data_IF_556378654285
#
_entry.id   IF_556378654285
#
_cell.length_a   1.000
_cell.length_b   1.000
_cell.length_c   1.000
_cell.angle_alpha   90.00
_cell.angle_beta   90.00
_cell.angle_gamma   90.00
#
_symmetry.space_group_name_H-M   'P 1'
#
loop_
_entity.id
_entity.type
_entity.pdbx_description
1 polymer ?
#
# COMPACT_ATOMS: atom_id res chain seq x y z
N UNK A 1 -9.22 15.34 -78.97
CA UNK A 1 -8.45 14.73 -79.98
C UNK A 1 -6.66 14.85 -79.66
N UNK A 2 -6.23 14.19 -78.44
CA UNK A 2 -6.52 12.87 -78.14
C UNK A 2 -5.33 12.66 -77.25
N UNK A 3 -5.69 12.03 -76.00
CA UNK A 3 -4.03 11.37 -75.47
C UNK A 3 -4.55 9.84 -75.90
N UNK A 4 -3.35 9.12 -75.70
CA UNK A 4 -3.33 8.12 -75.05
C UNK A 4 -1.64 7.76 -73.91
N UNK A 5 -1.85 7.36 -72.68
CA UNK A 5 -1.17 6.96 -71.86
C UNK A 5 0.17 6.54 -72.26
N UNK A 6 1.67 6.32 -71.58
CA UNK A 6 1.77 5.48 -71.09
C UNK A 6 2.61 5.66 -69.96
N UNK A 7 2.56 4.38 -68.89
CA UNK A 7 3.05 4.22 -67.47
C UNK A 7 4.48 3.95 -67.65
N UNK A 8 4.89 4.30 -66.05
CA UNK A 8 6.38 3.16 -65.49
C UNK A 8 6.78 4.49 -64.21
N UNK A 9 5.99 3.45 -63.36
CA UNK A 9 6.70 3.45 -62.09
C UNK A 9 8.17 3.97 -61.53
N UNK A 10 7.68 4.93 -60.32
CA UNK A 10 8.87 5.28 -59.35
C UNK A 10 8.12 4.96 -58.25
N UNK A 11 8.32 4.07 -57.30
CA UNK A 11 8.16 3.81 -55.72
C UNK A 11 8.88 5.01 -55.22
N UNK A 12 8.37 6.08 -55.11
CA UNK A 12 9.36 7.07 -54.40
C UNK A 12 9.19 6.67 -52.21
N UNK A 13 9.97 6.62 -51.86
CA UNK A 13 10.56 6.15 -50.31
C UNK A 13 9.73 7.49 -49.83
N UNK A 14 8.40 7.41 -49.05
CA UNK A 14 8.41 8.08 -47.76
C UNK A 14 8.12 7.34 -46.85
N UNK A 15 9.24 7.20 -46.37
CA UNK A 15 9.70 6.55 -45.07
C UNK A 15 8.57 8.05 -44.07
N UNK A 16 7.24 6.71 -43.81
CA UNK A 16 6.59 7.19 -42.54
C UNK A 16 7.47 6.95 -41.60
N UNK A 17 8.04 8.37 -41.13
CA UNK A 17 8.66 8.36 -39.65
C UNK A 17 7.84 7.63 -38.62
N UNK A 18 8.04 5.95 -38.82
CA UNK A 18 7.57 5.56 -37.11
C UNK A 18 8.18 7.14 -36.05
N UNK A 19 7.17 7.71 -35.63
CA UNK A 19 6.84 8.23 -34.72
C UNK A 19 6.90 6.81 -33.69
N UNK A 20 7.94 6.63 -32.99
CA UNK A 20 8.63 5.76 -31.83
C UNK A 20 7.37 6.53 -30.68
N UNK A 21 6.19 5.87 -30.99
CA UNK A 21 5.36 5.82 -29.61
C UNK A 21 6.83 6.15 -28.00
N UNK A 22 6.83 7.30 -27.75
CA UNK A 22 7.92 7.80 -26.61
C UNK A 22 7.30 6.79 -25.37
N UNK A 23 8.39 6.02 -25.46
CA UNK A 23 7.86 4.91 -24.07
C UNK A 23 6.94 5.68 -22.96
N UNK A 24 5.72 5.65 -22.85
CA UNK A 24 5.00 6.46 -21.92
C UNK A 24 5.60 6.45 -20.35
N UNK A 25 6.92 6.54 -20.01
CA UNK A 25 7.48 6.06 -19.32
C UNK A 25 6.56 6.82 -18.11
N UNK A 26 6.28 5.59 -16.96
CA UNK A 26 5.23 6.00 -16.01
C UNK A 26 6.34 6.57 -15.17
N UNK A 27 5.65 7.89 -14.86
CA UNK A 27 6.21 9.21 -14.27
C UNK A 27 6.64 8.38 -12.32
N UNK A 28 7.48 8.25 -12.25
CA UNK A 28 7.96 8.63 -10.66
C UNK A 28 6.63 8.51 -9.67
N UNK A 29 5.91 9.69 -10.07
CA UNK A 29 4.71 10.58 -9.39
C UNK A 29 3.84 9.09 -9.52
N UNK A 30 3.25 8.54 -10.95
CA UNK A 30 2.42 7.67 -11.13
C UNK A 30 2.69 6.62 -10.11
N UNK A 31 4.10 6.01 -10.32
CA UNK A 31 4.14 4.87 -9.54
C UNK A 31 3.83 4.90 -8.03
N UNK A 32 4.29 6.38 -7.63
CA UNK A 32 3.96 6.17 -5.89
C UNK A 32 2.56 6.51 -5.76
N UNK A 33 1.66 7.30 -6.26
CA UNK A 33 0.15 7.02 -6.48
C UNK A 33 -0.30 5.40 -6.66
N UNK A 34 0.14 4.80 -7.37
CA UNK A 34 -0.40 3.57 -7.32
C UNK A 34 0.12 2.19 -5.95
N UNK A 35 1.55 2.83 -5.69
CA UNK A 35 1.80 2.16 -4.63
C UNK A 35 1.11 1.99 -2.98
N UNK A 36 0.86 4.05 -3.17
CA UNK A 36 0.40 4.27 -2.23
C UNK A 36 -1.21 3.41 -2.18
N UNK A 37 -1.71 3.80 -2.83
CA UNK A 37 -3.37 3.21 -3.31
C UNK A 37 -3.33 1.55 -3.20
N UNK A 38 -2.31 0.99 -3.42
CA UNK A 38 -2.11 -0.36 -3.07
C UNK A 38 -2.30 -0.61 -1.59
N UNK A 39 -1.24 -0.06 -0.98
CA UNK A 39 -0.80 0.09 0.49
C UNK A 39 -2.21 0.58 1.52
N UNK A 40 -3.19 1.72 0.74
CA UNK A 40 -4.07 1.78 1.34
C UNK A 40 -5.13 0.95 1.43
N UNK A 41 -5.36 0.01 -0.02
CA UNK A 41 -5.58 -1.31 -0.02
C UNK A 41 -6.01 -2.29 1.17
N UNK A 42 -4.22 -2.66 0.75
CA UNK A 42 -3.88 -3.71 2.04
C UNK A 42 -4.36 -3.91 3.36
N UNK A 43 -4.20 -2.30 3.81
CA UNK A 43 -4.71 -1.63 5.27
C UNK A 43 -5.70 -1.70 5.30
N UNK A 44 -6.38 -1.25 4.62
CA UNK A 44 -7.91 -1.45 4.89
C UNK A 44 -8.94 -3.03 4.92
N UNK A 45 -8.64 -4.11 3.76
CA UNK A 45 -8.32 -5.30 4.20
C UNK A 45 -7.90 -6.18 5.34
N UNK A 46 -5.99 -5.92 5.92
CA UNK A 46 -5.82 -6.10 7.32
C UNK A 46 -7.15 -5.75 8.31
N UNK A 47 -7.11 -4.39 8.25
CA UNK A 47 -8.07 -3.92 9.43
C UNK A 47 -9.24 -4.65 9.23
N UNK A 48 -10.04 -5.09 8.48
CA UNK A 48 -11.76 -5.73 8.41
C UNK A 48 -11.21 -7.28 8.79
N UNK A 49 -10.17 -7.89 8.39
CA UNK A 49 -10.08 -9.10 9.14
C UNK A 49 -9.90 -9.36 10.65
N UNK A 50 -8.55 -8.40 10.93
CA UNK A 50 -8.61 -7.98 12.55
C UNK A 50 -9.72 -7.79 13.43
N UNK A 51 -10.76 -6.88 12.51
CA UNK A 51 -11.89 -6.66 13.21
C UNK A 51 -13.02 -7.79 13.33
N UNK A 52 -12.52 -8.55 11.98
CA UNK A 52 -13.34 -9.99 12.07
C UNK A 52 -12.99 -10.86 13.21
N UNK A 53 -11.59 -11.02 13.61
CA UNK A 53 -11.19 -12.22 14.75
C UNK A 53 -11.13 -11.59 15.87
N UNK A 54 -11.03 -10.13 15.66
CA UNK A 54 -11.41 -9.63 17.49
C UNK A 54 -12.98 -10.06 17.86
N UNK A 55 -13.48 -9.92 16.90
CA UNK A 55 -15.15 -10.40 16.93
C UNK A 55 -15.37 -11.75 17.93
N UNK A 56 -14.26 -12.57 17.22
CA UNK A 56 -14.40 -14.28 17.64
C UNK A 56 -13.33 -14.36 18.95
N UNK A 57 -12.51 -12.98 19.47
CA UNK A 57 -11.77 -13.36 20.68
C UNK A 57 -10.29 -14.41 20.07
N UNK A 58 -9.97 -14.00 18.87
CA UNK A 58 -8.61 -15.07 18.47
C UNK A 58 -7.82 -13.63 18.04
N UNK A 59 -7.01 -13.76 19.16
CA UNK A 59 -6.12 -12.77 19.70
C UNK A 59 -5.11 -13.23 18.77
N UNK A 60 -4.57 -14.46 19.26
CA UNK A 60 -3.52 -15.37 18.89
C UNK A 60 -3.79 -15.32 17.42
N UNK A 61 -4.24 -15.50 16.83
CA UNK A 61 -4.39 -15.68 15.08
C UNK A 61 -4.07 -14.65 14.19
N UNK A 62 -4.59 -13.44 15.17
CA UNK A 62 -4.23 -11.96 14.89
C UNK A 62 -2.53 -11.61 15.11
N UNK A 63 -1.89 -11.69 16.12
CA UNK A 63 -0.65 -11.88 16.09
C UNK A 63 0.11 -12.82 15.17
N UNK A 64 -0.69 -14.09 14.69
CA UNK A 64 0.38 -14.94 13.82
C UNK A 64 0.68 -14.33 12.77
N UNK A 65 -0.43 -13.58 12.66
CA UNK A 65 -0.88 -12.76 10.85
C UNK A 65 0.18 -11.62 10.59
N UNK A 66 -0.14 -10.83 11.30
CA UNK A 66 -0.33 -9.60 11.27
C UNK A 66 0.90 -9.28 12.33
N UNK A 67 2.00 -9.70 13.35
CA UNK A 67 3.10 -9.17 14.10
C UNK A 67 3.80 -9.92 14.15
N UNK A 68 5.10 -9.13 14.03
CA UNK A 68 5.20 -7.91 13.89
C UNK A 68 5.14 -7.13 12.47
N UNK A 69 4.44 -5.64 12.27
CA UNK A 69 3.95 -5.25 11.37
C UNK A 69 4.76 -4.97 10.54
N UNK A 70 6.16 -5.17 11.05
CA UNK A 70 7.30 -4.65 9.57
C UNK A 70 7.69 -5.94 8.91
N UNK A 71 7.43 -7.17 9.54
CA UNK A 71 7.88 -8.58 8.81
C UNK A 71 6.30 -9.18 7.89
N UNK A 72 5.64 -8.84 8.69
CA UNK A 72 4.19 -9.36 7.99
C UNK A 72 3.37 -8.40 7.01
N UNK A 73 3.53 -6.82 7.44
CA UNK A 73 2.50 -6.17 6.07
C UNK A 73 4.05 -4.99 6.06
N UNK A 74 5.39 -5.37 5.23
CA UNK A 74 6.46 -4.43 5.20
C UNK A 74 6.10 -3.17 4.48
N UNK A 75 4.80 -3.59 3.30
CA UNK A 75 4.75 -2.11 2.10
C UNK A 75 3.56 -1.40 3.19
N UNK A 76 2.82 -1.52 4.32
CA UNK A 76 1.90 -0.81 5.40
C UNK A 76 3.24 0.25 6.32
N UNK A 77 4.31 -0.79 6.50
CA UNK A 77 5.42 0.03 6.83
C UNK A 77 6.17 1.30 6.80
N UNK A 78 6.51 0.56 5.20
CA UNK A 78 7.31 1.60 4.35
C UNK A 78 6.35 2.85 3.82
N UNK A 79 5.29 2.81 3.76
CA UNK A 79 4.54 3.90 2.99
C UNK A 79 3.86 4.32 4.57
N UNK A 80 4.46 4.24 6.01
CA UNK A 80 3.83 4.63 6.51
C UNK A 80 2.04 4.68 7.15
N UNK A 81 1.85 4.01 6.35
CA UNK A 81 0.14 3.34 6.50
C UNK A 81 -0.24 2.10 7.85
N UNK A 82 0.79 1.77 8.71
CA UNK A 82 0.81 0.40 9.91
C UNK A 82 0.32 1.32 10.84
N UNK A 83 0.18 2.62 11.00
CA UNK A 83 -0.43 3.03 12.54
C UNK A 83 -1.83 2.49 13.05
N UNK A 84 -2.77 2.25 12.28
CA UNK A 84 -4.27 2.38 12.50
C UNK A 84 -3.84 0.22 13.32
N UNK A 85 -3.21 -0.26 12.02
CA UNK A 85 -2.56 -1.52 12.17
C UNK A 85 -2.29 -1.86 13.25
N UNK A 86 -1.03 -1.31 14.07
CA UNK A 86 -0.36 -1.19 15.00
C UNK A 86 -1.07 -1.00 16.21
N UNK A 87 -2.58 -0.14 16.05
CA UNK A 87 -2.97 0.12 17.33
C UNK A 87 -4.22 -1.12 17.85
N UNK A 88 -4.82 -1.53 16.63
CA UNK A 88 -5.37 -3.14 16.90
C UNK A 88 -4.61 -3.92 17.42
N UNK A 89 -3.03 -4.06 17.20
CA UNK A 89 -2.31 -5.11 17.43
C UNK A 89 -1.60 -5.07 19.05
N UNK A 90 -1.90 -3.86 19.25
CA UNK A 90 -1.39 -3.37 20.68
C UNK A 90 -2.53 -3.63 21.47
N UNK A 91 -3.65 -3.72 20.88
CA UNK A 91 -4.92 -3.63 21.37
C UNK A 91 -5.02 -5.58 21.70
N UNK A 92 -4.69 -6.78 20.73
CA UNK A 92 -5.04 -7.44 20.70
C UNK A 92 -4.10 -8.22 21.65
N UNK A 93 -2.49 -7.75 21.48
CA UNK A 93 -1.15 -8.24 23.20
C UNK A 93 -1.62 -7.75 23.75
N UNK A 94 -2.38 -6.59 24.26
CA UNK A 94 -2.79 -6.59 25.97
C UNK A 94 -4.08 -7.79 26.20
N UNK A 95 -5.24 -8.07 25.22
CA UNK A 95 -5.82 -9.20 25.89
C UNK A 95 -5.26 -10.56 26.24
N UNK A 96 -3.61 -10.58 25.64
CA UNK A 96 -3.13 -11.57 25.78
C UNK A 96 -2.09 -11.53 27.06
N UNK A 97 -1.91 -10.56 27.70
CA UNK A 97 -1.16 -9.82 28.96
C UNK A 97 -0.09 -9.58 27.80
N UNK A 98 0.47 -9.21 27.24
CA UNK A 98 1.48 -8.84 26.68
C UNK A 98 1.95 -7.50 26.23
N UNK A 99 1.95 -6.86 27.45
CA UNK A 99 1.77 -5.49 27.79
C UNK A 99 3.09 -4.55 27.11
N UNK A 100 4.26 -5.25 27.39
CA UNK A 100 5.52 -4.70 27.37
C UNK A 100 5.55 -4.66 25.53
N UNK A 101 5.29 -5.72 24.83
CA UNK A 101 5.05 -5.24 23.13
C UNK A 101 4.16 -4.63 22.75
N UNK A 102 2.98 -4.49 23.33
CA UNK A 102 1.64 -3.46 23.26
C UNK A 102 2.63 -2.09 23.41
N UNK A 103 2.76 -1.60 24.87
CA UNK A 103 3.57 -0.42 24.54
C UNK A 103 4.88 -0.02 23.50
N UNK A 104 5.63 -1.27 22.91
CA UNK A 104 6.10 -1.07 22.44
C UNK A 104 5.99 -0.12 21.09
N UNK A 105 4.94 -0.94 20.46
CA UNK A 105 3.81 -0.95 19.29
C UNK A 105 3.77 0.33 19.44
N UNK A 106 2.80 0.91 20.71
CA UNK A 106 1.87 2.20 20.45
C UNK A 106 3.40 3.63 20.80
N UNK A 107 4.38 3.19 21.56
CA UNK A 107 5.67 4.45 21.52
C UNK A 107 5.68 4.49 20.16
N UNK A 108 6.09 3.29 19.10
CA UNK A 108 6.08 3.50 18.03
C UNK A 108 5.69 4.43 16.89
N UNK A 109 4.21 4.21 17.30
CA UNK A 109 2.70 5.60 16.89
C UNK A 109 2.81 6.47 16.77
N UNK A 110 3.07 6.80 18.56
CA UNK A 110 3.19 8.05 18.88
C UNK A 110 4.32 9.16 18.55
N UNK A 111 5.43 8.04 18.27
CA UNK A 111 6.71 8.26 17.98
C UNK A 111 6.68 9.23 16.18
N UNK A 112 5.61 8.83 15.35
CA UNK A 112 5.29 8.96 14.27
C UNK A 112 4.14 9.80 14.19
N UNK A 113 3.19 9.73 15.13
CA UNK A 113 1.94 10.53 15.19
C UNK A 113 1.82 11.13 16.45
N UNK A 114 2.35 12.24 17.22
CA UNK A 114 1.96 12.60 18.50
C UNK A 114 0.81 12.58 18.84
N UNK A 115 -0.28 13.47 17.86
CA UNK A 115 -1.30 13.72 17.93
C UNK A 115 -2.33 12.52 17.86
N UNK A 116 -1.96 11.78 17.46
CA UNK A 116 -3.40 10.83 17.66
C UNK A 116 -3.71 10.54 18.81
N UNK A 117 -4.97 10.81 19.11
CA UNK A 117 -5.85 10.34 20.45
C UNK A 117 -6.34 9.10 20.23
N UNK A 118 -5.85 7.97 19.06
CA UNK A 118 -6.41 6.80 19.51
C UNK A 118 -5.34 5.87 20.49
N UNK A 119 -4.15 5.89 19.41
CA UNK A 119 -2.69 5.75 20.07
C UNK A 119 -2.20 6.03 21.53
N UNK A 120 -2.28 7.49 22.23
CA UNK A 120 -2.71 7.58 23.28
C UNK A 120 -3.84 7.10 24.24
N UNK A 121 -5.12 6.90 23.63
CA UNK A 121 -6.32 6.52 24.73
C UNK A 121 -5.60 4.95 24.73
N UNK A 122 -5.05 3.77 23.49
CA UNK A 122 -5.23 2.46 23.96
C UNK A 122 -3.77 2.62 24.56
N UNK A 123 -2.74 3.29 24.79
CA UNK A 123 -1.84 3.10 25.78
C UNK A 123 -2.04 3.43 26.71
N UNK A 124 -3.25 4.52 27.39
CA UNK A 124 -3.52 4.32 28.88
C UNK A 124 -4.29 3.49 29.53
N UNK A 125 -4.92 2.28 28.26
CA UNK A 125 -5.63 1.02 28.60
C UNK A 125 -4.77 -0.18 29.01
N UNK A 126 -3.25 -0.05 27.94
CA UNK A 126 -2.65 -1.13 28.18
C UNK A 126 -1.34 -0.91 29.26
#
# INVERSE_FOLDING_TARGET
>A
MTNPAENKTAQGLEGRSRETLGDEFVSAETIVSVKRTAGERSQRLSLAEIEELSRENRWEDILASFFPVTEKLPELAEEGLDIPVREKLAFALGQLGRFDDAIAELQTCIGREPMNFRCHSSLAYT
#
